data_IF_725290630804
#
_entry.id   IF_725290630804
#
_cell.length_a   1.000
_cell.length_b   1.000
_cell.length_c   1.000
_cell.angle_alpha   90.00
_cell.angle_beta   90.00
_cell.angle_gamma   90.00
#
_symmetry.space_group_name_H-M   'P 1'
#
loop_
_entity.id
_entity.type
_entity.pdbx_description
1 polymer ?
#
# COMPACT_ATOMS: atom_id res chain seq x y z
N UNK A 1 7.11 21.02 3.27
CA UNK A 1 6.24 21.07 2.89
C UNK A 1 5.54 22.48 3.11
N UNK A 2 5.06 22.72 2.21
CA UNK A 2 3.89 24.59 2.54
C UNK A 2 2.95 24.33 3.77
N UNK A 3 2.40 25.36 4.41
CA UNK A 3 1.71 25.61 5.09
C UNK A 3 0.19 26.25 4.93
N UNK A 4 -1.01 25.32 5.01
CA UNK A 4 -2.34 26.09 4.81
C UNK A 4 -3.06 26.48 6.24
N UNK A 5 -3.14 28.06 6.32
CA UNK A 5 -3.91 28.37 7.65
C UNK A 5 -4.93 28.50 7.37
N UNK A 6 -5.86 27.84 7.99
CA UNK A 6 -7.26 27.86 8.16
C UNK A 6 -7.51 28.18 9.10
N UNK A 7 -8.33 29.24 9.77
CA UNK A 7 -9.58 29.46 11.08
C UNK A 7 -10.20 28.23 11.13
N UNK A 8 -10.48 28.18 12.46
CA UNK A 8 -11.47 26.69 13.20
C UNK A 8 -12.97 26.63 12.11
N UNK A 9 -13.41 27.98 12.00
CA UNK A 9 -14.93 28.19 11.33
C UNK A 9 -14.51 27.41 9.76
N UNK A 10 -13.35 28.26 8.75
CA UNK A 10 -13.15 27.20 7.47
C UNK A 10 -12.62 25.97 7.87
N UNK A 11 -11.75 25.43 8.75
CA UNK A 11 -11.46 23.98 8.67
C UNK A 11 -12.69 23.16 9.50
N UNK A 12 -13.65 23.50 10.10
CA UNK A 12 -14.95 22.82 10.37
C UNK A 12 -16.71 22.81 9.07
N UNK A 13 -15.85 23.56 8.03
CA UNK A 13 -16.68 23.70 6.98
C UNK A 13 -15.93 22.94 5.62
N UNK A 14 -14.95 21.89 5.76
CA UNK A 14 -14.61 21.15 4.76
C UNK A 14 -15.25 20.59 4.99
N UNK A 15 -15.62 20.29 3.25
CA UNK A 15 -16.67 18.83 3.02
C UNK A 15 -16.10 17.64 2.98
N UNK A 16 -16.52 17.24 3.54
CA UNK A 16 -16.89 15.31 3.57
C UNK A 16 -16.54 14.81 2.38
N UNK A 17 -15.33 14.25 1.57
CA UNK A 17 -15.32 13.08 1.11
C UNK A 17 -15.48 12.25 1.11
N UNK A 18 -16.67 11.70 0.81
CA UNK A 18 -17.44 10.24 0.96
C UNK A 18 -16.97 9.10 -0.24
N UNK A 19 -15.81 8.73 0.71
CA UNK A 19 -14.90 7.44 0.09
C UNK A 19 -15.66 6.42 -0.09
N UNK A 20 -16.13 5.81 -1.11
CA UNK A 20 -16.72 4.67 -1.56
C UNK A 20 -17.84 3.75 -0.34
N UNK A 21 -19.04 3.71 -0.22
CA UNK A 21 -19.91 3.30 1.09
C UNK A 21 -18.97 1.85 1.56
N UNK A 22 -17.86 1.26 0.97
CA UNK A 22 -17.22 0.20 1.65
C UNK A 22 -16.35 0.52 2.39
N UNK A 23 -15.61 1.45 2.65
CA UNK A 23 -14.13 1.51 3.68
C UNK A 23 -15.37 2.24 5.21
N UNK A 24 -15.53 0.63 5.92
CA UNK A 24 -16.42 0.82 7.19
C UNK A 24 -15.30 1.48 8.36
N UNK A 25 -14.17 1.16 8.37
CA UNK A 25 -12.99 1.62 9.20
C UNK A 25 -12.05 2.48 8.80
N UNK A 26 -11.60 3.72 8.35
CA UNK A 26 -10.84 4.69 8.29
C UNK A 26 -9.81 5.55 9.70
N UNK A 27 -8.97 5.33 9.43
CA UNK A 27 -8.13 6.08 10.73
C UNK A 27 -7.94 7.48 10.83
N UNK A 28 -8.57 7.96 9.83
CA UNK A 28 -8.57 8.98 9.45
C UNK A 28 -10.01 9.70 9.18
N UNK A 29 -10.39 11.15 9.11
CA UNK A 29 -11.45 11.50 8.13
C UNK A 29 -10.83 12.02 6.76
N UNK A 30 -11.47 12.37 5.78
CA UNK A 30 -11.40 12.84 4.43
C UNK A 30 -12.34 13.87 4.15
N UNK A 31 -11.85 15.04 3.55
CA UNK A 31 -12.21 15.92 3.35
C UNK A 31 -11.87 16.41 1.90
N UNK A 32 -12.99 17.20 0.77
CA UNK A 32 -12.45 18.02 -0.13
C UNK A 32 -11.95 19.07 -0.07
N UNK A 33 -11.25 19.93 -0.53
CA UNK A 33 -10.86 20.77 -0.91
C UNK A 33 -10.12 21.76 -2.26
N UNK A 34 -10.59 22.97 -2.71
CA UNK A 34 -10.47 23.30 -3.65
C UNK A 34 -8.98 24.57 -3.04
N UNK A 35 -7.99 24.18 -3.50
CA UNK A 35 -6.83 25.08 -2.72
C UNK A 35 -5.83 25.77 -4.23
N UNK A 36 -6.31 26.88 -4.38
CA UNK A 36 -5.15 27.59 -5.55
C UNK A 36 -5.51 26.67 -6.89
N UNK A 37 -7.02 26.62 -6.95
CA UNK A 37 -7.30 26.48 -8.30
C UNK A 37 -7.50 24.68 -8.61
N UNK A 38 -6.80 23.95 -7.63
CA UNK A 38 -6.73 22.77 -7.69
C UNK A 38 -7.59 21.90 -7.09
N UNK A 39 -7.80 20.74 -7.00
CA UNK A 39 -8.67 19.76 -6.10
C UNK A 39 -7.81 19.04 -4.98
N UNK A 40 -8.06 18.81 -4.01
CA UNK A 40 -6.98 18.82 -2.83
C UNK A 40 -8.03 17.15 -2.15
N UNK A 41 -7.32 16.26 -1.82
CA UNK A 41 -8.08 15.42 -0.30
C UNK A 41 -7.30 16.55 1.18
N UNK A 42 -7.98 16.29 2.25
CA UNK A 42 -7.26 16.87 3.08
C UNK A 42 -7.43 15.43 4.09
N UNK A 43 -6.81 15.17 4.85
CA UNK A 43 -6.58 13.74 5.31
C UNK A 43 -6.35 14.09 7.11
N UNK A 44 -7.50 14.17 8.02
CA UNK A 44 -6.92 14.50 9.32
C UNK A 44 -5.89 13.30 9.96
N UNK A 45 -5.11 13.72 11.04
CA UNK A 45 -4.17 13.33 11.75
C UNK A 45 -5.05 12.79 13.23
N UNK A 46 -5.09 11.76 12.90
CA UNK A 46 -5.64 11.50 14.39
C UNK A 46 -4.75 11.77 15.65
N UNK A 47 -4.55 12.45 16.92
CA UNK A 47 -3.88 12.90 17.52
C UNK A 47 -4.00 12.23 19.02
N UNK A 48 -4.50 11.13 19.29
CA UNK A 48 -4.80 10.46 20.84
C UNK A 48 -3.07 10.45 21.26
N UNK A 49 -2.45 10.09 20.13
CA UNK A 49 -0.74 10.58 20.97
C UNK A 49 0.08 10.72 20.67
N UNK A 50 0.90 11.93 20.89
CA UNK A 50 1.89 12.88 20.67
C UNK A 50 3.36 12.24 19.91
N UNK A 51 3.50 11.06 20.42
CA UNK A 51 4.79 10.43 19.48
C UNK A 51 4.35 9.86 18.43
N UNK A 52 2.85 9.65 18.04
CA UNK A 52 2.43 8.75 16.17
C UNK A 52 2.02 10.10 15.65
N UNK A 53 1.60 10.99 16.35
CA UNK A 53 1.49 12.49 15.36
C UNK A 53 2.78 13.08 15.12
N UNK A 54 4.15 13.34 16.09
CA UNK A 54 4.83 13.34 15.28
C UNK A 54 6.17 12.49 14.23
N UNK A 55 5.72 11.46 14.53
CA UNK A 55 5.98 10.38 13.66
C UNK A 55 5.41 10.68 12.59
N UNK A 56 3.99 10.55 12.56
CA UNK A 56 3.54 11.12 10.79
C UNK A 56 3.93 12.45 10.29
N UNK A 57 4.21 13.41 10.96
CA UNK A 57 4.88 14.38 10.62
C UNK A 57 6.35 14.47 10.33
N UNK A 58 6.95 13.52 10.77
CA UNK A 58 8.38 13.72 10.47
C UNK A 58 8.48 12.74 9.21
N UNK A 59 7.20 11.66 8.68
CA UNK A 59 7.48 10.66 7.49
C UNK A 59 6.68 11.79 6.34
N UNK A 60 5.96 12.55 6.74
CA UNK A 60 5.19 13.77 5.46
C UNK A 60 6.48 14.88 5.20
N UNK A 61 7.01 15.25 6.26
CA UNK A 61 8.33 15.59 5.84
C UNK A 61 9.45 14.93 4.90
N UNK A 62 9.76 14.45 4.93
CA UNK A 62 10.67 12.98 4.59
C UNK A 62 9.99 12.99 2.88
N UNK A 63 8.09 12.74 2.67
CA UNK A 63 8.09 12.40 1.66
C UNK A 63 7.90 13.82 0.53
N UNK A 64 7.63 14.97 1.13
CA UNK A 64 7.97 15.83 0.82
C UNK A 64 9.54 16.52 0.28
N UNK A 65 11.02 16.51 0.86
CA UNK A 65 11.84 16.31 0.84
C UNK A 65 12.55 15.71 -0.14
N UNK A 66 11.96 14.42 -0.66
CA UNK A 66 12.67 13.26 -1.34
C UNK A 66 11.36 12.97 -2.35
N UNK A 67 10.24 14.02 -2.77
CA UNK A 67 9.22 14.03 -3.72
C UNK A 67 9.78 13.96 -5.43
N UNK A 68 10.63 14.58 -5.74
CA UNK A 68 11.53 14.46 -7.23
C UNK A 68 12.00 13.22 -7.14
N UNK A 69 12.20 11.97 -6.06
CA UNK A 69 13.15 11.20 -6.27
C UNK A 69 11.68 10.01 -6.52
N UNK A 70 10.77 9.75 -6.14
CA UNK A 70 9.28 8.73 -5.96
C UNK A 70 8.74 8.86 -7.32
N UNK A 71 8.67 7.50 -7.59
CA UNK A 71 7.57 7.45 -8.32
C UNK A 71 6.37 8.08 -9.05
N UNK A 72 5.64 8.54 -10.22
CA UNK A 72 4.40 9.63 -10.56
C UNK A 72 3.44 9.25 -9.74
N UNK A 73 3.55 8.21 -10.31
CA UNK A 73 2.52 7.53 -9.81
C UNK A 73 1.88 7.83 -8.28
N UNK A 74 3.19 7.92 -7.33
CA UNK A 74 2.65 8.71 -5.69
C UNK A 74 1.86 9.76 -5.78
N UNK A 75 0.95 9.74 -4.85
CA UNK A 75 0.12 10.98 -4.68
C UNK A 75 0.44 11.23 -3.32
N UNK A 76 2.01 12.07 -2.94
CA UNK A 76 2.55 12.30 -2.19
C UNK A 76 1.85 14.30 -1.30
N UNK A 77 1.78 13.80 -0.38
CA UNK A 77 1.46 15.05 0.81
C UNK A 77 2.09 16.03 -0.03
N UNK A 78 1.47 17.31 0.20
CA UNK A 78 1.56 18.68 -0.29
C UNK A 78 1.98 19.42 0.33
N UNK A 79 0.58 19.93 1.57
CA UNK A 79 0.79 20.96 2.72
C UNK A 79 0.28 20.53 3.79
N UNK A 80 0.88 21.26 4.73
CA UNK A 80 0.33 21.06 6.11
C UNK A 80 -1.15 21.90 6.32
N UNK A 81 -1.90 21.48 6.70
CA UNK A 81 -3.11 22.65 7.26
C UNK A 81 -2.74 23.16 9.00
N UNK A 82 -2.76 23.86 9.19
CA UNK A 82 -2.81 24.65 10.48
C UNK A 82 -4.08 25.34 10.75
N UNK A 83 -4.65 25.01 12.53
CA UNK A 83 -5.42 25.65 12.93
C UNK A 83 -5.29 26.05 14.01
N UNK A 84 -4.77 27.28 13.86
CA UNK A 84 -4.41 28.08 15.41
C UNK A 84 -2.55 27.56 15.65
N UNK A 85 -2.47 26.79 16.28
CA UNK A 85 -0.63 26.55 16.73
C UNK A 85 -0.49 24.80 16.28
N UNK A 86 -1.68 24.35 15.85
CA UNK A 86 -1.88 22.51 15.66
C UNK A 86 -1.82 22.46 14.31
N UNK A 87 -1.25 21.18 13.73
CA UNK A 87 -1.37 20.43 12.82
C UNK A 87 -2.42 19.59 12.61
N UNK A 88 -3.53 19.50 12.32
CA UNK A 88 -4.27 18.39 12.48
C UNK A 88 -4.25 17.87 11.31
N UNK A 89 -4.26 18.36 10.01
CA UNK A 89 -4.53 17.42 8.81
C UNK A 89 -3.20 17.78 8.03
N UNK A 90 -3.52 17.29 6.59
CA UNK A 90 -2.53 17.65 5.37
C UNK A 90 -3.29 17.28 4.42
N UNK A 91 -2.70 17.99 3.36
CA UNK A 91 -3.36 17.67 1.72
C UNK A 91 -2.64 17.15 0.97
N UNK A 92 -3.29 16.26 0.23
CA UNK A 92 -2.25 14.87 -0.62
C UNK A 92 -3.38 15.51 -2.46
N UNK A 93 -2.90 15.82 -3.46
CA UNK A 93 -3.46 15.78 -4.69
C UNK A 93 -4.76 14.65 -4.78
N UNK A 94 -5.62 15.28 -5.22
CA UNK A 94 -6.62 14.49 -5.66
C UNK A 94 -6.57 13.49 -6.98
N UNK A 95 -6.65 12.27 -6.91
CA UNK A 95 -6.73 11.23 -7.87
C UNK A 95 -7.91 11.06 -8.30
N UNK A 96 -8.68 11.46 -9.93
CA UNK A 96 -9.63 11.37 -9.95
C UNK A 96 -10.18 9.68 -10.58
N UNK A 97 -10.29 8.88 -9.95
CA UNK A 97 -10.38 7.24 -9.84
C UNK A 97 -10.99 6.85 -8.86
N UNK A 98 -11.58 5.17 -8.75
CA UNK A 98 -11.57 4.28 -7.98
C UNK A 98 -10.56 3.07 -7.45
N UNK A 99 -11.20 2.97 -6.25
CA UNK A 99 -10.33 2.21 -5.36
C UNK A 99 -9.88 0.63 -6.76
N UNK A 100 -8.34 0.14 -6.70
CA UNK A 100 -8.64 -0.95 -7.56
C UNK A 100 -8.90 -2.15 -6.35
N UNK A 101 -9.72 -1.99 -4.96
CA UNK A 101 -10.21 -2.95 -4.59
C UNK A 101 -11.67 -2.97 -5.33
N UNK A 102 -12.59 -1.43 -5.22
CA UNK A 102 -13.79 -1.47 -6.71
C UNK A 102 -13.64 -2.24 -8.11
N UNK A 103 -12.24 -1.86 -8.75
CA UNK A 103 -12.40 -2.42 -9.76
C UNK A 103 -12.22 -3.85 -9.92
N UNK A 104 -11.68 -4.59 -8.93
CA UNK A 104 -11.35 -6.18 -9.39
C UNK A 104 -12.34 -6.49 -8.97
N UNK A 105 -12.96 -6.51 -7.72
CA UNK A 105 -14.71 -6.80 -7.76
C UNK A 105 -15.79 -6.62 -8.94
N UNK A 106 -15.07 -5.55 -9.85
CA UNK A 106 -16.08 -5.54 -10.61
C UNK A 106 -16.42 -6.49 -11.60
N UNK A 107 -17.06 -7.16 -11.94
CA UNK A 107 -17.47 -8.12 -13.01
C UNK A 107 -17.56 -7.89 -14.95
N UNK A 108 -17.83 -5.83 -14.51
CA UNK A 108 -17.81 -5.50 -15.93
C UNK A 108 -16.83 -5.38 -16.61
N UNK A 109 -15.77 -5.11 -15.62
CA UNK A 109 -13.90 -4.70 -15.99
C UNK A 109 -13.62 -6.30 -16.48
N UNK A 110 -13.56 -6.29 -17.45
CA UNK A 110 -12.71 -7.52 -18.14
C UNK A 110 -11.18 -8.13 -17.42
N UNK A 111 -11.07 -9.27 -17.54
CA UNK A 111 -10.15 -9.80 -16.24
C UNK A 111 -9.00 -9.55 -16.81
N UNK A 112 -8.78 -9.64 -18.42
CA UNK A 112 -7.49 -8.43 -18.57
C UNK A 112 -7.46 -7.62 -18.18
N UNK A 113 -8.21 -6.54 -17.95
CA UNK A 113 -7.73 -4.88 -17.50
C UNK A 113 -7.19 -5.28 -15.76
N UNK A 114 -8.38 -5.79 -15.23
CA UNK A 114 -7.82 -6.03 -13.51
C UNK A 114 -6.24 -6.71 -13.64
N UNK A 115 -5.88 -7.44 -15.08
CA UNK A 115 -4.62 -7.69 -14.84
C UNK A 115 -3.29 -6.94 -15.13
N UNK A 116 -3.89 -6.22 -16.35
CA UNK A 116 -3.15 -4.95 -16.24
C UNK A 116 -2.81 -4.24 -15.18
N UNK A 117 -3.63 -3.54 -14.46
CA UNK A 117 -3.85 -3.50 -13.22
C UNK A 117 -2.65 -3.61 -12.09
N UNK A 118 -2.97 -4.86 -12.06
CA UNK A 118 -2.44 -5.74 -10.83
C UNK A 118 -0.38 -5.66 -11.36
N UNK A 119 -0.12 -5.90 -12.88
CA UNK A 119 1.16 -5.87 -13.40
C UNK A 119 1.60 -4.24 -13.67
N UNK A 120 0.47 -3.44 -13.80
CA UNK A 120 1.34 -1.84 -12.82
C UNK A 120 1.56 -1.59 -11.69
N UNK A 121 1.00 -2.07 -10.69
CA UNK A 121 1.65 -1.91 -9.54
C UNK A 121 2.66 -2.41 -8.70
N UNK A 122 3.17 -4.07 -9.70
CA UNK A 122 4.71 -4.33 -10.04
C UNK A 122 5.53 -3.41 -10.44
N UNK A 123 4.86 -2.68 -11.78
CA UNK A 123 6.03 -1.87 -12.61
C UNK A 123 6.20 -0.26 -11.41
N UNK A 124 4.96 0.05 -10.89
CA UNK A 124 5.48 0.93 -9.82
C UNK A 124 6.66 0.64 -8.15
N UNK A 125 6.63 -0.50 -8.28
CA UNK A 125 7.36 -1.49 -7.21
C UNK A 125 8.52 -1.33 -7.60
N UNK A 126 8.74 -1.42 -9.13
CA UNK A 126 9.91 -1.82 -9.35
C UNK A 126 10.67 -0.26 -9.94
N UNK A 127 9.87 0.51 -10.05
CA UNK A 127 10.36 2.42 -10.02
C UNK A 127 10.75 2.59 -8.81
N UNK A 128 9.89 2.08 -7.46
CA UNK A 128 10.34 2.33 -6.24
C UNK A 128 11.50 1.78 -6.12
N UNK A 129 12.13 0.76 -6.53
CA UNK A 129 13.28 -0.17 -6.29
C UNK A 129 14.88 0.40 -7.23
N UNK A 130 13.80 0.99 -8.32
CA UNK A 130 15.06 2.00 -9.20
C UNK A 130 15.93 3.24 -8.49
N UNK A 131 14.17 3.60 -7.47
CA UNK A 131 14.70 5.00 -7.14
C UNK A 131 15.77 4.74 -5.75
N UNK A 132 15.26 3.81 -5.16
CA UNK A 132 16.10 3.33 -3.90
C UNK A 132 17.74 3.28 -4.09
N UNK A 133 17.95 2.66 -5.75
CA UNK A 133 19.03 2.27 -5.89
C UNK A 133 20.16 3.86 -6.47
N UNK A 134 19.62 4.49 -7.05
CA UNK A 134 19.98 5.98 -7.55
C UNK A 134 20.30 7.11 -6.55
N UNK A 135 19.09 6.94 -5.61
CA UNK A 135 19.66 7.83 -4.44
C UNK A 135 20.44 7.59 -3.52
N UNK A 136 20.68 8.47 -2.68
CA UNK A 136 21.07 8.52 -0.86
C UNK A 136 20.43 7.84 -0.08
N UNK A 137 18.72 7.98 -0.53
CA UNK A 137 17.81 7.16 0.25
C UNK A 137 18.03 5.57 -0.04
N UNK A 138 18.39 4.77 1.00
CA UNK A 138 18.38 3.68 0.62
C UNK A 138 17.43 2.56 1.06
N UNK A 139 16.16 3.49 1.77
CA UNK A 139 14.94 2.92 2.48
C UNK A 139 13.86 4.12 2.30
N UNK A 140 13.08 3.93 0.95
CA UNK A 140 12.14 3.91 0.90
C UNK A 140 11.00 2.80 0.63
N UNK A 141 10.21 2.55 1.82
CA UNK A 141 8.59 1.42 1.26
C UNK A 141 7.93 2.01 1.76
N UNK A 142 6.73 1.97 0.86
CA UNK A 142 5.18 1.95 0.99
C UNK A 142 4.73 1.62 2.54
N UNK A 143 4.80 0.61 3.19
CA UNK A 143 4.57 -0.28 4.41
C UNK A 143 3.41 -0.51 4.21
N UNK A 144 2.16 0.28 3.69
CA UNK A 144 0.64 -0.33 3.67
C UNK A 144 0.44 -0.56 2.43
N UNK A 145 0.75 -1.01 1.92
CA UNK A 145 0.11 -1.78 0.55
C UNK A 145 -0.56 -2.70 0.36
N UNK A 146 -1.85 -2.13 -0.44
CA UNK A 146 -3.31 -2.60 -0.40
C UNK A 146 -3.56 -2.13 -1.74
N UNK A 147 -4.91 -2.97 -2.20
CA UNK A 147 -5.70 -2.47 -2.98
C UNK A 147 -6.49 -1.57 -2.68
N UNK A 148 -6.78 -1.10 -1.38
CA UNK A 148 -7.96 0.04 -1.03
C UNK A 148 -7.17 1.57 -0.95
N UNK A 149 -5.06 1.04 -1.05
CA UNK A 149 -4.58 2.48 -1.17
C UNK A 149 -4.16 2.79 -2.28
N UNK A 150 -4.79 1.91 -3.19
CA UNK A 150 -4.45 1.68 -4.98
C UNK A 150 -5.37 2.56 -6.05
N UNK A 151 -5.54 3.70 -6.34
CA UNK A 151 -6.16 4.32 -6.99
C UNK A 151 -5.95 4.08 -8.39
N UNK A 152 -7.49 3.53 -9.27
CA UNK A 152 -7.04 3.46 -10.55
C UNK A 152 -8.08 4.75 -11.36
N UNK A 153 -7.96 5.11 -12.63
CA UNK A 153 -8.69 6.19 -13.40
C UNK A 153 -8.65 4.93 -14.62
N UNK A 154 -9.91 4.81 -14.68
CA UNK A 154 -10.33 3.43 -15.83
C UNK A 154 -9.95 4.26 -17.06
N UNK A 155 -10.27 5.76 -17.59
CA UNK A 155 -10.15 6.18 -18.88
C UNK A 155 -8.87 6.43 -19.40
N UNK A 156 -7.80 7.00 -17.99
CA UNK A 156 -6.53 7.51 -18.44
C UNK A 156 -5.64 5.91 -18.46
N UNK A 157 -6.24 4.98 -17.70
CA UNK A 157 -5.18 3.75 -16.97
C UNK A 157 -4.19 4.34 -16.48
N UNK A 158 -4.27 5.16 -15.55
CA UNK A 158 -3.44 5.94 -14.46
C UNK A 158 -3.84 5.31 -13.19
N UNK A 159 -2.66 4.80 -12.40
CA UNK A 159 -2.50 4.22 -11.38
C UNK A 159 -1.87 5.55 -10.50
N UNK A 160 -2.67 5.58 -8.80
CA UNK A 160 -2.24 6.58 -7.90
C UNK A 160 -2.07 5.72 -6.55
N UNK A 161 -0.84 6.01 -6.02
CA UNK A 161 -0.28 5.50 -4.65
C UNK A 161 -1.16 6.32 -3.48
N UNK A 162 -1.73 6.03 -2.61
CA UNK A 162 -2.17 6.80 -2.10
C UNK A 162 -1.98 6.77 -0.79
N UNK A 163 -2.61 7.60 0.51
CA UNK A 163 -1.82 7.29 1.87
C UNK A 163 -0.66 6.53 2.27
N UNK A 164 0.17 7.59 1.82
CA UNK A 164 1.72 7.44 1.89
C UNK A 164 2.32 7.85 3.63
N UNK A 165 1.45 8.23 4.46
CA UNK A 165 1.77 8.95 5.67
C UNK A 165 2.14 7.62 6.52
N UNK A 166 2.19 6.30 5.99
CA UNK A 166 2.81 5.29 6.53
C UNK A 166 3.97 5.12 5.94
N UNK A 167 4.47 5.29 5.18
CA UNK A 167 5.73 4.97 4.02
C UNK A 167 7.18 5.16 5.22
N UNK A 168 7.82 4.14 4.87
CA UNK A 168 9.10 3.99 5.46
C UNK A 168 10.01 5.05 4.79
N UNK A 169 10.52 6.16 5.15
CA UNK A 169 11.96 7.03 4.52
C UNK A 169 12.91 7.05 5.29
N UNK A 170 14.27 6.32 5.47
CA UNK A 170 14.96 6.31 5.93
C UNK A 170 14.91 5.68 7.29
N UNK A 171 15.18 6.70 8.72
CA UNK A 171 14.63 5.88 9.91
C UNK A 171 13.60 6.52 10.01
N UNK A 172 12.96 6.74 9.35
CA UNK A 172 11.23 7.65 9.56
C UNK A 172 10.41 6.92 9.16
N UNK A 173 9.53 6.70 9.62
CA UNK A 173 7.94 5.63 9.61
C UNK A 173 7.10 6.07 10.98
N UNK A 174 5.53 5.41 10.08
CA UNK A 174 4.59 6.22 10.79
C UNK A 174 3.65 4.52 10.07
N UNK A 175 3.34 3.93 11.16
CA UNK A 175 3.01 2.22 10.46
C UNK A 175 1.73 2.00 11.05
N UNK A 176 1.29 1.07 9.62
CA UNK A 176 0.21 0.09 9.67
C UNK A 176 0.06 -0.72 8.26
N UNK A 177 -0.07 -1.70 8.53
CA UNK A 177 -0.37 -2.60 7.65
C UNK A 177 -1.09 -3.74 7.41
N UNK A 178 -2.14 -3.60 6.04
CA UNK A 178 -2.97 -4.40 6.10
C UNK A 178 -3.08 -5.63 5.98
N UNK A 179 -1.76 -6.16 5.27
CA UNK A 179 -1.27 -7.50 4.77
C UNK A 179 -0.47 -7.10 6.27
N UNK A 180 -0.09 -7.96 7.35
CA UNK A 180 0.61 -8.52 7.91
C UNK A 180 1.71 -9.03 7.52
N UNK A 181 2.83 -8.36 7.25
CA UNK A 181 4.48 -9.27 6.73
C UNK A 181 4.74 -9.88 8.15
N UNK A 182 4.77 -11.39 7.84
CA UNK A 182 4.93 -12.16 9.02
C UNK A 182 6.85 -11.51 9.83
N UNK A 183 7.01 -11.64 10.80
CA UNK A 183 8.20 -10.80 11.41
C UNK A 183 9.72 -11.95 10.84
N UNK A 184 9.26 -13.09 10.32
CA UNK A 184 10.64 -13.81 9.54
C UNK A 184 10.90 -12.67 7.85
N UNK A 185 9.88 -12.15 8.00
CA UNK A 185 10.46 -11.59 6.45
C UNK A 185 10.63 -10.54 5.97
N UNK A 186 11.16 -9.43 7.33
CA UNK A 186 11.57 -8.45 7.01
C UNK A 186 12.95 -8.53 7.50
N UNK A 187 13.71 -8.08 6.68
CA UNK A 187 15.45 -8.02 6.61
C UNK A 187 16.23 -7.14 8.20
N UNK A 188 14.98 -5.95 8.10
CA UNK A 188 15.83 -5.02 8.96
C UNK A 188 14.73 -5.07 10.42
N UNK A 189 15.14 -5.87 11.29
CA UNK A 189 14.22 -5.42 12.34
C UNK A 189 15.09 -4.12 13.53
N UNK A 190 14.09 -3.19 13.66
CA UNK A 190 14.94 -1.82 14.84
C UNK A 190 15.10 -3.05 15.97
N UNK A 191 15.96 -2.35 17.01
CA UNK A 191 15.60 -2.90 18.31
C UNK A 191 14.66 -2.55 19.19
N UNK A 192 14.10 -3.60 20.12
CA UNK A 192 12.88 -2.85 20.73
C UNK A 192 12.85 -1.51 21.38
N UNK A 193 13.94 -0.83 21.49
CA UNK A 193 14.32 0.37 22.11
C UNK A 193 13.70 0.90 21.22
N UNK A 194 14.26 2.06 19.71
CA UNK A 194 13.94 2.15 18.80
C UNK A 194 12.52 1.82 18.28
N UNK A 195 11.68 0.59 18.50
CA UNK A 195 10.45 0.56 18.03
C UNK A 195 9.65 0.80 19.23
N UNK A 196 10.17 1.10 20.67
CA UNK A 196 9.26 1.48 21.89
C UNK A 196 9.47 3.15 21.76
N UNK A 197 10.50 3.96 20.96
CA UNK A 197 10.92 5.15 21.12
C UNK A 197 9.74 5.55 19.93
N UNK A 198 9.55 4.90 18.91
CA UNK A 198 9.23 5.43 17.38
C UNK A 198 7.34 5.29 17.84
N UNK A 199 6.98 4.33 18.43
CA UNK A 199 5.25 3.76 18.32
C UNK A 199 5.05 3.19 19.43
N UNK A 200 5.39 3.59 20.50
CA UNK A 200 5.20 2.85 22.08
C UNK A 200 5.03 1.73 22.29
N UNK A 201 4.48 1.05 23.46
CA UNK A 201 4.71 -0.57 23.52
C UNK A 201 3.51 -1.34 22.90
N UNK A 202 3.61 -1.70 21.77
CA UNK A 202 2.19 -2.10 21.32
C UNK A 202 3.37 -3.41 20.48
N UNK A 203 2.63 -4.51 21.03
CA UNK A 203 3.02 -5.55 20.57
C UNK A 203 2.98 -5.96 18.83
N UNK A 204 3.71 -6.21 17.87
CA UNK A 204 3.85 -7.11 16.57
C UNK A 204 4.05 -5.44 15.48
N UNK A 205 4.85 -4.47 15.30
CA UNK A 205 5.03 -3.77 14.54
C UNK A 205 6.44 -4.23 14.42
N UNK A 206 6.02 -4.17 12.21
CA UNK A 206 7.12 -3.65 11.65
C UNK A 206 7.67 -2.90 10.71
N UNK A 207 9.17 -2.97 11.06
CA UNK A 207 9.68 -2.04 9.99
C UNK A 207 9.43 -2.13 8.84
N UNK A 208 8.72 -1.93 7.85
CA UNK A 208 8.46 -1.87 6.14
C UNK A 208 10.11 -2.36 5.41
N UNK A 209 10.01 -2.99 5.10
CA UNK A 209 11.17 -2.90 4.11
C UNK A 209 10.61 -3.85 2.17
N UNK A 210 11.57 -3.87 1.86
CA UNK A 210 11.69 -4.40 0.12
C UNK A 210 11.14 -5.19 0.55
N UNK A 211 10.76 -6.48 1.40
CA UNK A 211 10.54 -8.06 1.49
C UNK A 211 8.57 -7.70 1.75
N UNK A 212 8.32 -6.55 2.33
CA UNK A 212 7.15 -6.00 2.96
C UNK A 212 6.19 -5.70 2.02
N UNK A 213 6.69 -4.80 1.12
CA UNK A 213 5.72 -4.50 0.01
C UNK A 213 5.64 -5.21 -1.25
N UNK A 214 6.79 -5.92 -1.13
CA UNK A 214 6.67 -7.59 -2.01
C UNK A 214 5.64 -8.57 -1.96
N UNK A 215 5.60 -9.10 -0.55
CA UNK A 215 4.75 -9.85 0.44
C UNK A 215 3.45 -9.18 0.18
N UNK A 216 3.26 -7.85 0.22
CA UNK A 216 1.96 -7.18 0.26
C UNK A 216 1.07 -7.41 -0.92
N UNK A 217 2.10 -6.89 -2.19
CA UNK A 217 2.06 -7.21 -3.55
C UNK A 217 1.18 -8.78 -3.95
N UNK A 218 2.17 -9.73 -3.05
CA UNK A 218 1.61 -10.77 -3.92
C UNK A 218 0.44 -11.11 -2.94
N UNK A 219 0.04 -11.60 -1.90
CA UNK A 219 -1.29 -11.29 -1.38
C UNK A 219 -2.27 -10.63 -1.87
N UNK A 220 -1.99 -9.42 -2.56
CA UNK A 220 -3.15 -8.83 -3.63
C UNK A 220 -3.34 -9.83 -4.77
N UNK A 221 -2.27 -10.56 -5.49
CA UNK A 221 -2.72 -10.89 -6.73
C UNK A 221 -3.30 -12.45 -6.10
N UNK A 222 -3.18 -13.05 -5.30
CA UNK A 222 -3.82 -14.23 -4.37
C UNK A 222 -4.69 -13.81 -4.14
N UNK A 223 -5.11 -12.89 -3.52
CA UNK A 223 -6.52 -12.77 -2.93
C UNK A 223 -7.67 -12.21 -4.03
N UNK A 224 -6.84 -12.02 -5.51
CA UNK A 224 -7.79 -11.82 -6.89
C UNK A 224 -7.74 -12.89 -7.06
N UNK A 225 -6.79 -14.27 -7.63
CA UNK A 225 -7.21 -15.20 -7.69
C UNK A 225 -7.44 -15.95 -6.90
N UNK A 226 -7.56 -15.98 -5.22
CA UNK A 226 -8.54 -17.49 -5.03
C UNK A 226 -9.42 -17.18 -4.12
N UNK A 227 -9.97 -15.73 -4.12
CA UNK A 227 -11.06 -15.37 -3.50
C UNK A 227 -10.77 -14.75 -1.53
N UNK A 228 -9.36 -14.25 -1.29
CA UNK A 228 -9.04 -13.90 -0.15
C UNK A 228 -9.24 -15.72 0.81
N UNK A 229 -8.98 -16.73 0.21
CA UNK A 229 -8.52 -18.26 0.68
C UNK A 229 -6.94 -17.61 1.51
N UNK A 230 -5.81 -16.45 0.85
CA UNK A 230 -4.83 -16.42 1.57
C UNK A 230 -4.62 -15.39 2.92
N UNK A 231 -5.84 -15.08 3.57
CA UNK A 231 -6.28 -14.33 4.52
C UNK A 231 -5.73 -15.73 5.77
N UNK A 232 -5.32 -16.24 5.64
CA UNK A 232 -5.29 -17.75 6.71
C UNK A 232 -3.87 -17.70 6.96
N UNK A 233 -3.04 -17.31 5.86
CA UNK A 233 -1.65 -17.57 5.97
C UNK A 233 -0.86 -17.12 6.80
N UNK A 234 0.07 -18.57 7.67
CA UNK A 234 0.79 -18.26 8.58
C UNK A 234 2.07 -18.84 8.15
N UNK A 235 4.04 -17.80 8.90
CA UNK A 235 4.65 -19.16 8.54
C UNK A 235 4.50 -20.38 8.78
N UNK A 236 3.99 -20.98 10.24
CA UNK A 236 4.09 -21.96 10.23
C UNK A 236 3.27 -22.98 9.10
N UNK A 237 2.12 -22.48 8.51
CA UNK A 237 1.21 -23.55 7.76
C UNK A 237 1.74 -22.91 6.41
N UNK A 238 3.07 -22.46 6.02
CA UNK A 238 3.60 -21.75 4.66
C UNK A 238 3.82 -23.01 3.55
N UNK A 239 4.02 -24.47 3.56
CA UNK A 239 3.87 -25.46 2.97
C UNK A 239 2.67 -25.99 2.39
N UNK A 240 1.92 -26.27 3.51
CA UNK A 240 0.85 -26.43 3.43
C UNK A 240 -0.04 -25.86 2.44
N UNK A 241 -0.12 -24.51 2.97
CA UNK A 241 -0.49 -23.41 1.88
C UNK A 241 0.38 -23.39 0.46
N UNK A 242 1.49 -23.83 0.02
CA UNK A 242 2.16 -24.02 -1.22
C UNK A 242 1.34 -24.64 -1.83
N UNK A 243 1.32 -25.99 -1.21
CA UNK A 243 0.20 -27.41 -1.67
C UNK A 243 -0.84 -27.17 -1.88
N UNK A 244 -1.83 -26.24 -1.46
CA UNK A 244 -2.93 -25.86 -1.76
C UNK A 244 -2.87 -25.18 -2.47
N UNK A 245 -2.36 -24.20 -2.80
CA UNK A 245 -2.33 -23.80 -4.30
C UNK A 245 -2.12 -24.32 -5.26
N UNK A 246 -0.53 -24.84 -5.65
CA UNK A 246 -0.24 -25.75 -6.51
C UNK A 246 -1.66 -26.86 -6.40
N UNK A 247 -2.29 -27.29 -5.98
CA UNK A 247 -3.77 -28.53 -6.27
C UNK A 247 -4.59 -27.21 -6.89
N UNK A 248 -4.45 -26.06 -6.29
CA UNK A 248 -5.71 -25.66 -7.10
C UNK A 248 -5.01 -24.71 -8.47
N UNK A 249 -3.75 -25.39 -9.32
CA UNK A 249 -3.14 -25.13 -10.56
C UNK A 249 -2.87 -23.54 -10.50
N UNK A 250 -1.92 -23.19 -9.37
CA UNK A 250 -1.39 -21.75 -9.66
C UNK A 250 -0.25 -22.34 -10.21
N UNK A 251 0.20 -21.38 -11.32
CA UNK A 251 1.31 -20.58 -11.94
C UNK A 251 2.62 -21.02 -10.96
N UNK A 252 3.44 -22.25 -11.59
CA UNK A 252 4.64 -22.75 -10.62
C UNK A 252 5.42 -21.53 -10.98
N UNK A 253 5.30 -20.78 -11.34
CA UNK A 253 6.85 -19.60 -11.67
C UNK A 253 6.20 -18.76 -10.20
N UNK A 254 4.93 -18.49 -9.96
CA UNK A 254 4.47 -17.65 -8.67
C UNK A 254 4.38 -18.32 -7.70
N UNK A 255 4.65 -19.57 -7.25
CA UNK A 255 4.63 -20.30 -6.18
C UNK A 255 5.94 -20.09 -5.88
N UNK A 256 6.92 -20.40 -6.88
CA UNK A 256 8.47 -20.35 -7.06
C UNK A 256 8.78 -18.98 -6.54
N UNK A 257 8.33 -17.78 -6.93
CA UNK A 257 8.27 -16.46 -6.51
C UNK A 257 7.71 -16.51 -4.68
N UNK A 258 6.90 -17.06 -4.76
CA UNK A 258 6.20 -16.98 -2.78
C UNK A 258 7.32 -17.39 -2.23
N UNK A 259 7.77 -18.80 -2.62
CA UNK A 259 8.76 -19.91 -1.73
C UNK A 259 10.09 -18.63 -1.24
N UNK A 260 10.92 -18.15 -2.64
CA UNK A 260 11.62 -17.46 -2.53
C UNK A 260 11.78 -15.85 -1.55
N UNK A 261 10.36 -15.67 -2.11
CA UNK A 261 10.29 -14.16 -0.85
C UNK A 261 10.42 -14.90 0.48
N UNK A 262 9.63 -15.87 1.32
CA UNK A 262 9.72 -16.40 2.46
C UNK A 262 10.62 -17.27 2.63
N UNK A 263 11.80 -17.57 1.92
CA UNK A 263 13.10 -17.99 2.67
C UNK A 263 13.84 -16.73 2.24
N UNK A 264 13.78 -15.35 1.95
CA UNK A 264 14.38 -14.79 1.60
C UNK A 264 15.96 -14.82 0.67
N UNK A 265 15.23 -15.13 -0.19
CA UNK A 265 16.30 -15.60 -1.46
C UNK A 265 16.72 -14.02 -2.01
N UNK A 266 17.46 -13.21 -1.74
CA UNK A 266 17.95 -12.05 -2.59
C UNK A 266 18.19 -11.84 -3.85
N UNK A 267 18.52 -13.18 -4.19
CA UNK A 267 19.11 -13.12 -6.03
C UNK A 267 17.94 -12.84 -7.08
N UNK A 268 16.75 -13.00 -6.15
CA UNK A 268 15.30 -13.02 -7.20
C UNK A 268 15.04 -11.54 -7.62
N UNK A 269 14.49 -11.28 -8.88
CA UNK A 269 14.21 -9.96 -9.02
C UNK A 269 12.78 -10.33 -9.18
N UNK A 270 11.79 -10.24 -8.12
CA UNK A 270 10.49 -10.96 -8.44
C UNK A 270 9.25 -10.26 -9.12
N UNK A 271 9.88 -8.64 -9.81
CA UNK A 271 9.32 -7.92 -10.91
C UNK A 271 9.45 -8.59 -12.03
N UNK A 272 10.35 -9.38 -12.08
CA UNK A 272 10.57 -10.01 -13.52
C UNK A 272 9.78 -11.40 -14.00
N UNK A 273 9.16 -12.35 -12.72
CA UNK A 273 8.64 -13.35 -12.46
C UNK A 273 6.69 -12.77 -13.11
N UNK A 274 6.63 -11.79 -12.24
CA UNK A 274 5.11 -11.06 -12.56
C UNK A 274 4.90 -10.37 -13.98
N UNK A 275 6.02 -10.30 -14.26
CA UNK A 275 5.59 -9.70 -16.02
C UNK A 275 5.51 -10.86 -16.80
N UNK A 276 5.62 -11.87 -16.20
CA UNK A 276 5.71 -13.22 -17.47
C UNK A 276 4.05 -14.14 -16.90
N UNK A 277 4.00 -13.74 -15.86
CA UNK A 277 2.51 -13.97 -15.78
C UNK A 277 1.22 -13.55 -17.16
N UNK A 278 0.94 -14.94 -17.50
CA UNK A 278 -0.07 -14.04 -19.05
C UNK A 278 -1.30 -14.15 -18.03
N UNK A 279 -2.26 -13.83 -19.00
CA UNK A 279 -3.82 -13.53 -18.71
C UNK A 279 -4.11 -15.17 -18.77
N UNK A 280 -3.94 -15.89 -19.41
CA UNK A 280 -4.26 -17.18 -19.45
C UNK A 280 -3.93 -17.56 -18.60
N UNK A 281 -2.73 -17.56 -17.45
CA UNK A 281 -2.37 -18.40 -16.16
C UNK A 281 -3.18 -18.13 -15.38
N UNK A 282 -3.35 -16.81 -15.29
CA UNK A 282 -4.01 -15.83 -14.14
C UNK A 282 -5.41 -16.76 -14.41
N UNK A 283 -6.45 -16.17 -15.65
CA UNK A 283 -7.55 -16.90 -15.75
C UNK A 283 -8.04 -18.31 -15.06
N UNK A 284 -7.35 -19.00 -15.76
CA UNK A 284 -7.27 -20.45 -15.71
C UNK A 284 -7.09 -20.80 -14.56
N UNK A 285 -6.39 -20.34 -13.58
CA UNK A 285 -5.96 -20.78 -12.06
C UNK A 285 -7.57 -20.14 -11.07
N UNK A 286 -7.62 -18.70 -11.97
CA UNK A 286 -8.95 -18.45 -10.95
C UNK A 286 -9.78 -19.53 -11.24
N UNK A 287 -10.57 -19.79 -12.76
CA UNK A 287 -11.49 -20.85 -12.56
C UNK A 287 -11.62 -21.90 -11.73
N UNK A 288 -9.74 -22.61 -11.85
CA UNK A 288 -9.74 -24.08 -11.15
C UNK A 288 -10.08 -23.70 -9.56
N UNK A 289 -9.68 -22.67 -9.01
CA UNK A 289 -9.64 -21.65 -7.39
C UNK A 289 -11.39 -21.83 -7.19
N UNK A 290 -11.75 -21.40 -7.81
CA UNK A 290 -13.44 -21.54 -7.87
C UNK A 290 -14.19 -22.63 -7.81
N UNK A 291 -13.93 -23.56 -8.94
CA UNK A 291 -13.99 -24.86 -9.00
C UNK A 291 -13.87 -25.50 -7.72
N UNK A 292 -12.67 -25.27 -7.01
CA UNK A 292 -12.32 -26.29 -5.99
C UNK A 292 -12.91 -25.55 -4.42
N UNK A 293 -13.35 -24.33 -4.26
CA UNK A 293 -14.31 -23.62 -3.27
C UNK A 293 -15.73 -24.29 -3.35
N UNK A 294 -16.38 -24.46 -4.44
CA UNK A 294 -17.98 -24.43 -4.84
C UNK A 294 -17.53 -26.12 -4.46
N UNK A 295 -16.54 -26.54 -4.41
CA UNK A 295 -16.86 -28.39 -4.21
C UNK A 295 -16.07 -28.68 -2.39
N UNK A 296 -16.32 -27.68 -1.69
CA UNK A 296 -16.33 -27.61 -0.20
C UNK A 296 -17.68 -26.79 0.13
#
# INVERSE_FOLDING_TARGET
MNIIKLSRREYNRLKPYLVSKYIIHTEADLYEMNYCGERKIVKTMFTYDKIFHKAKLNTLEALDTYKSYLPESFCTPDNLIAVGRKKPAFTAPFFNGETLSVILKNPSIPVEEHIYYLVKVGEILEELSKARRTTSLKDIYIGDLHESNIMVNIFTKQLGIVDLDSCRIGSRFSYTAKYLTPFSLVKTQPDKYEINQIIGNGPGYIVPDQNSDIYCYIVMILNYITGNIFKYFTIDNFYDYLNLLSNMGINPNLLYLIEKIVTKDDNINPYEYLRNLTTQDIQTTKEAALTIIKKR
#
